data_IF_211066244914
#
_entry.id   IF_211066244914
#
_cell.length_a   1.000
_cell.length_b   1.000
_cell.length_c   1.000
_cell.angle_alpha   90.00
_cell.angle_beta   90.00
_cell.angle_gamma   90.00
#
_symmetry.space_group_name_H-M   'P 1'
#
loop_
_entity.id
_entity.type
_entity.pdbx_description
1 polymer ?
#
# COMPACT_ATOMS: atom_id res chain seq x y z
N UNK A 1 -26.80 7.14 17.08
CA UNK A 1 -25.88 7.58 16.11
C UNK A 1 -24.66 7.80 17.50
N UNK A 2 -23.98 6.71 17.60
CA UNK A 2 -22.73 6.39 19.10
C UNK A 2 -21.70 7.03 18.16
N UNK A 3 -21.24 8.42 18.28
CA UNK A 3 -20.07 8.81 17.90
C UNK A 3 -18.69 7.76 18.53
N UNK A 4 -17.77 7.29 17.73
CA UNK A 4 -16.68 6.72 18.45
C UNK A 4 -16.03 7.47 19.04
N UNK A 5 -15.46 7.61 20.37
CA UNK A 5 -15.00 8.52 21.31
C UNK A 5 -12.85 8.62 20.62
N UNK A 6 -12.73 10.01 20.41
CA UNK A 6 -11.95 10.62 20.05
C UNK A 6 -10.80 10.30 20.94
N UNK A 7 -10.34 9.41 22.43
CA UNK A 7 -9.08 9.75 23.56
C UNK A 7 -9.29 8.18 23.86
N UNK A 8 -8.51 7.63 23.02
CA UNK A 8 -7.52 6.34 23.90
C UNK A 8 -6.30 5.86 22.79
N UNK A 9 -5.70 7.10 23.18
CA UNK A 9 -4.23 7.05 22.85
C UNK A 9 -3.64 7.01 24.32
N UNK A 10 -3.37 5.62 24.66
CA UNK A 10 -2.74 5.00 25.70
C UNK A 10 -1.58 6.08 25.48
N UNK A 11 -1.35 6.67 26.69
CA UNK A 11 -0.25 7.16 27.22
C UNK A 11 1.06 6.27 27.65
N UNK A 12 2.68 6.94 27.44
CA UNK A 12 3.83 6.27 27.79
C UNK A 12 3.56 5.58 29.02
N UNK A 13 2.76 5.88 30.27
CA UNK A 13 2.86 5.63 31.65
C UNK A 13 1.87 4.57 31.39
N UNK A 14 0.96 4.87 30.39
CA UNK A 14 -0.27 3.41 30.49
C UNK A 14 0.56 2.13 30.22
N UNK A 15 1.73 1.74 30.33
CA UNK A 15 2.39 1.13 29.72
C UNK A 15 3.18 0.10 30.96
N UNK A 16 3.13 -0.78 31.13
CA UNK A 16 3.83 -1.98 32.27
C UNK A 16 5.81 -1.23 32.18
N UNK A 17 6.28 -1.55 33.13
CA UNK A 17 7.70 -1.43 32.34
C UNK A 17 8.07 -2.66 32.30
N UNK A 18 9.04 -2.37 31.11
CA UNK A 18 9.25 -3.90 30.65
C UNK A 18 10.62 -4.50 31.43
N UNK A 19 10.99 -5.68 32.04
CA UNK A 19 11.29 -5.95 32.51
C UNK A 19 12.92 -5.87 31.86
N UNK A 20 14.32 -6.00 32.24
CA UNK A 20 15.49 -6.16 31.37
C UNK A 20 15.42 -7.64 30.96
N UNK A 21 15.65 -8.86 32.00
CA UNK A 21 15.82 -9.57 31.48
C UNK A 21 14.65 -10.48 30.14
N UNK A 22 13.62 -9.68 30.25
CA UNK A 22 12.67 -9.54 29.11
C UNK A 22 13.34 -9.12 27.82
N UNK A 23 13.91 -7.77 27.74
CA UNK A 23 14.52 -7.18 27.04
C UNK A 23 15.40 -7.89 26.26
N UNK A 24 16.04 -8.85 26.82
CA UNK A 24 17.81 -9.42 26.86
C UNK A 24 17.25 -10.60 26.24
N UNK A 25 15.87 -10.95 26.28
CA UNK A 25 15.42 -12.41 25.70
C UNK A 25 14.59 -12.27 24.22
N UNK A 26 14.14 -10.87 24.06
CA UNK A 26 13.56 -10.44 22.90
C UNK A 26 14.44 -10.29 21.43
N UNK A 27 14.61 -11.25 20.82
CA UNK A 27 15.15 -11.32 19.60
C UNK A 27 14.53 -10.52 18.57
N UNK A 28 15.24 -9.30 18.17
CA UNK A 28 14.66 -8.59 16.67
C UNK A 28 14.12 -9.31 16.13
N UNK A 29 13.18 -9.57 15.59
CA UNK A 29 12.47 -9.83 14.02
C UNK A 29 13.42 -9.42 13.05
N UNK A 30 14.48 -9.90 12.20
CA UNK A 30 14.49 -9.16 11.28
C UNK A 30 13.68 -9.64 9.91
N UNK A 31 12.28 -9.42 10.19
CA UNK A 31 11.46 -9.63 9.43
C UNK A 31 11.01 -7.68 9.55
N UNK A 32 12.02 -6.91 9.12
CA UNK A 32 11.44 -5.66 8.46
C UNK A 32 10.70 -6.39 6.81
N UNK A 33 10.09 -5.03 6.81
CA UNK A 33 9.88 -5.15 5.38
C UNK A 33 10.96 -5.34 4.15
N UNK A 34 10.93 -6.36 3.38
CA UNK A 34 11.92 -6.19 2.22
C UNK A 34 12.58 -5.14 1.44
N UNK A 35 13.75 -5.36 1.58
CA UNK A 35 13.84 -3.97 0.93
C UNK A 35 13.67 -3.22 -0.53
N UNK A 36 12.88 -2.46 -0.50
CA UNK A 36 11.99 -1.81 -2.07
C UNK A 36 13.31 -1.92 -2.51
N UNK A 37 13.20 -2.75 -3.51
CA UNK A 37 13.78 -3.44 -5.07
C UNK A 37 14.05 -2.15 -6.14
N UNK A 38 15.28 -2.02 -6.70
CA UNK A 38 15.18 -1.09 -7.74
C UNK A 38 14.23 -0.36 -8.26
N UNK A 39 12.97 -0.85 -8.24
CA UNK A 39 11.62 0.09 -8.70
C UNK A 39 10.73 0.20 -7.65
N UNK A 40 10.57 0.75 -6.67
CA UNK A 40 9.36 0.86 -5.63
C UNK A 40 8.22 1.39 -6.21
N UNK A 41 7.08 0.92 -5.89
CA UNK A 41 5.63 1.78 -6.28
C UNK A 41 5.66 3.26 -5.53
N UNK A 42 5.45 4.25 -6.40
CA UNK A 42 5.41 5.27 -6.26
C UNK A 42 3.85 5.48 -5.82
N UNK A 43 3.69 5.94 -4.28
CA UNK A 43 2.68 6.74 -3.57
C UNK A 43 2.15 7.64 -4.34
N UNK A 44 0.90 8.17 -5.05
CA UNK A 44 0.53 9.15 -5.44
C UNK A 44 -1.30 9.67 -5.21
N UNK A 45 -1.16 10.47 -5.19
CA UNK A 45 -2.76 10.63 -5.16
C UNK A 45 -3.69 11.12 -6.18
N UNK A 46 -4.28 9.49 -6.14
CA UNK A 46 -5.41 9.55 -7.79
C UNK A 46 -6.74 9.61 -7.46
N UNK A 47 -7.62 10.25 -8.18
CA UNK A 47 -8.83 10.68 -8.48
C UNK A 47 -9.20 9.43 -9.01
N UNK A 48 -10.21 8.80 -8.78
CA UNK A 48 -10.99 7.64 -9.95
C UNK A 48 -12.36 7.44 -9.61
N UNK A 49 -13.25 7.61 -11.07
CA UNK A 49 -14.24 7.37 -10.91
C UNK A 49 -15.03 6.67 -9.87
N UNK A 50 -16.24 6.60 -9.56
CA UNK A 50 -16.86 5.83 -8.57
C UNK A 50 -17.14 4.68 -9.27
N UNK A 51 -17.77 4.61 -10.29
CA UNK A 51 -18.11 3.63 -10.79
C UNK A 51 -16.93 2.25 -11.09
N UNK A 52 -15.88 2.62 -11.77
CA UNK A 52 -14.77 2.58 -12.27
C UNK A 52 -14.09 1.41 -10.94
N UNK A 53 -14.07 2.02 -9.39
CA UNK A 53 -13.30 1.91 -8.50
C UNK A 53 -14.32 0.47 -7.62
N UNK A 54 -15.78 0.79 -7.87
CA UNK A 54 -16.74 -0.25 -7.13
C UNK A 54 -16.64 -1.47 -8.53
N UNK A 55 -16.67 -1.26 -9.44
CA UNK A 55 -16.13 -2.44 -10.33
C UNK A 55 -15.13 -3.17 -10.03
N UNK A 56 -13.79 -2.77 -9.94
CA UNK A 56 -12.72 -3.32 -9.22
C UNK A 56 -12.97 -3.43 -7.93
N UNK A 57 -13.50 -2.94 -6.91
CA UNK A 57 -13.31 -3.67 -5.29
C UNK A 57 -14.88 -4.65 -5.43
N UNK A 58 -15.52 -4.68 -6.38
CA UNK A 58 -16.62 -6.15 -6.68
C UNK A 58 -16.10 -7.67 -6.96
N UNK A 59 -14.34 -7.04 -7.51
CA UNK A 59 -13.83 -8.32 -7.93
C UNK A 59 -13.57 -9.14 -6.48
N UNK A 60 -13.49 -8.57 -5.12
CA UNK A 60 -13.04 -8.85 -4.13
C UNK A 60 -11.20 -8.56 -3.41
N UNK A 61 -10.76 -9.58 -3.19
CA UNK A 61 -9.44 -9.17 -2.48
C UNK A 61 -8.11 -9.12 -3.76
N UNK A 62 -7.40 -7.95 -3.68
CA UNK A 62 -6.46 -8.02 -4.40
C UNK A 62 -7.13 -6.61 -5.62
N UNK A 63 -8.28 -6.35 -5.54
CA UNK A 63 -8.57 -5.32 -6.69
C UNK A 63 -7.87 -4.36 -7.01
N UNK A 64 -6.95 -3.68 -5.80
CA UNK A 64 -5.89 -2.52 -6.57
C UNK A 64 -4.50 -3.38 -7.31
N UNK A 65 -4.55 -4.41 -6.57
CA UNK A 65 -3.14 -5.48 -7.80
C UNK A 65 -3.90 -5.87 -8.98
N UNK A 66 -5.54 -6.04 -9.22
CA UNK A 66 -5.81 -5.85 -10.59
C UNK A 66 -6.21 -4.61 -11.79
N UNK A 67 -6.31 -3.92 -10.84
CA UNK A 67 -6.08 -1.95 -11.26
C UNK A 67 -5.14 -1.32 -11.74
N UNK A 68 -3.79 -1.83 -10.81
CA UNK A 68 -2.36 -1.78 -11.21
C UNK A 68 -2.17 -2.74 -12.65
N UNK A 69 -2.33 -3.55 -12.52
CA UNK A 69 -2.29 -4.96 -14.01
C UNK A 69 -3.10 -4.16 -15.51
N UNK A 70 -3.92 -3.60 -14.98
CA UNK A 70 -4.84 -2.79 -16.34
C UNK A 70 -3.90 -1.59 -16.86
N UNK A 71 -3.93 -0.69 -15.45
CA UNK A 71 -2.65 0.46 -15.85
C UNK A 71 -1.03 -0.09 -16.42
N UNK A 72 -0.52 -0.61 -16.01
CA UNK A 72 0.23 -1.01 -16.78
C UNK A 72 0.36 -1.70 -18.20
N UNK A 73 -1.00 -2.57 -18.53
CA UNK A 73 -1.09 -2.53 -19.87
C UNK A 73 -1.54 -1.71 -20.73
N UNK A 74 -2.50 -0.76 -20.60
CA UNK A 74 -2.76 0.54 -20.95
C UNK A 74 -1.45 1.24 -21.46
N UNK A 75 0.01 1.32 -20.25
CA UNK A 75 0.77 2.13 -20.25
C UNK A 75 2.07 1.49 -21.60
N UNK A 76 1.83 0.31 -21.36
CA UNK A 76 2.52 -0.71 -22.81
C UNK A 76 2.02 -0.47 -24.17
N UNK A 77 1.02 -0.46 -24.22
CA UNK A 77 0.12 -0.27 -25.69
C UNK A 77 0.08 1.27 -26.14
N UNK A 78 0.46 2.32 -24.92
CA UNK A 78 0.95 3.72 -25.51
C UNK A 78 2.35 3.76 -25.66
N UNK A 79 3.33 3.70 -25.06
CA UNK A 79 5.11 2.96 -25.03
C UNK A 79 4.72 2.53 -27.03
N UNK A 80 4.42 1.51 -26.83
CA UNK A 80 4.28 0.92 -28.61
C UNK A 80 4.06 2.08 -29.46
N UNK A 81 2.81 2.21 -29.45
CA UNK A 81 2.12 3.08 -30.15
C UNK A 81 3.34 4.86 -30.50
N UNK A 82 3.67 5.24 -29.55
CA UNK A 82 4.84 6.02 -29.58
C UNK A 82 5.74 5.61 -30.32
N UNK A 83 6.76 4.60 -30.21
CA UNK A 83 7.54 3.77 -30.87
C UNK A 83 7.45 3.68 -31.93
N UNK A 84 5.99 3.51 -32.83
CA UNK A 84 5.75 3.44 -34.10
C UNK A 84 5.31 4.68 -34.68
N UNK A 85 5.04 6.02 -34.13
CA UNK A 85 5.53 7.09 -34.30
C UNK A 85 6.79 8.21 -34.68
N UNK A 86 7.55 7.87 -34.00
CA UNK A 86 9.56 8.31 -34.16
C UNK A 86 10.07 7.50 -35.40
N UNK A 87 9.20 6.64 -36.04
CA UNK A 87 10.32 5.55 -37.04
C UNK A 87 9.36 6.15 -38.16
N UNK A 88 8.39 6.81 -38.61
CA UNK A 88 8.25 6.98 -39.52
C UNK A 88 8.15 8.45 -39.70
#
# INVERSE_FOLDING_TARGET
>A
MSKRDPKRTARADDFPEIPENLLARMKPSKRGRPPQGNAPKQSIALRVDREVLEAFKARGPGWQSRMQATLKRAASRMKNGEARRKRG
#
